data_IF_813007459606
#
_entry.id   IF_813007459606
#
_cell.length_a   1.000
_cell.length_b   1.000
_cell.length_c   1.000
_cell.angle_alpha   90.00
_cell.angle_beta   90.00
_cell.angle_gamma   90.00
#
_symmetry.space_group_name_H-M   'P 1'
#
loop_
_entity.id
_entity.type
_entity.pdbx_description
1 polymer ?
#
# COMPACT_ATOMS: atom_id res chain seq x y z
N UNK A 1 4.46 -27.20 -7.71
CA UNK A 1 4.10 -26.37 -6.55
C UNK A 1 5.06 -25.31 -6.63
N UNK A 2 4.66 -24.19 -7.02
CA UNK A 2 5.61 -22.33 -7.07
C UNK A 2 5.88 -22.60 -4.97
N UNK A 3 7.12 -22.48 -4.86
CA UNK A 3 7.63 -22.13 -3.64
C UNK A 3 6.89 -21.22 -2.97
N UNK A 4 6.90 -21.06 -1.74
CA UNK A 4 6.68 -19.31 -0.84
C UNK A 4 6.60 -18.40 -1.01
N UNK A 5 8.32 -18.62 -1.50
CA UNK A 5 9.63 -17.26 -2.21
C UNK A 5 9.74 -17.21 -3.51
N UNK A 6 8.78 -17.98 -4.58
CA UNK A 6 8.29 -17.11 -5.72
C UNK A 6 7.94 -16.11 -5.71
N UNK A 7 8.13 -14.87 -6.49
CA UNK A 7 7.53 -13.86 -6.63
C UNK A 7 7.18 -13.61 -8.35
N UNK A 8 5.96 -13.22 -7.98
CA UNK A 8 5.29 -12.82 -9.75
C UNK A 8 6.32 -12.45 -10.49
N UNK A 9 5.90 -12.96 -11.90
CA UNK A 9 6.94 -11.63 -13.02
C UNK A 9 6.64 -10.13 -12.74
N UNK A 10 5.09 -9.91 -12.90
CA UNK A 10 4.96 -8.49 -12.45
C UNK A 10 5.61 -7.62 -11.61
N UNK A 11 5.45 -8.60 -10.52
CA UNK A 11 6.09 -8.23 -8.83
C UNK A 11 7.39 -7.61 -9.25
N UNK A 12 8.03 -8.66 -10.04
CA UNK A 12 9.99 -8.42 -9.71
C UNK A 12 10.34 -6.71 -10.92
N UNK A 13 9.44 -7.33 -11.82
CA UNK A 13 9.18 -6.36 -12.77
C UNK A 13 8.95 -4.93 -12.53
N UNK A 14 8.31 -4.69 -11.97
CA UNK A 14 7.20 -3.52 -11.23
C UNK A 14 7.97 -3.18 -9.70
N UNK A 15 8.72 -3.82 -9.36
CA UNK A 15 8.91 -3.16 -7.41
C UNK A 15 10.02 -2.05 -7.41
N UNK A 16 10.80 -1.94 -8.55
CA UNK A 16 11.52 -0.72 -8.69
C UNK A 16 10.95 0.24 -9.00
N UNK A 17 9.76 0.49 -9.76
CA UNK A 17 9.36 1.35 -10.12
C UNK A 17 8.28 1.74 -8.74
N UNK A 18 7.95 1.02 -8.11
CA UNK A 18 7.26 1.37 -6.85
C UNK A 18 8.00 1.62 -5.48
N UNK A 19 8.73 1.35 -5.15
CA UNK A 19 9.83 2.07 -4.42
C UNK A 19 10.04 3.14 -4.84
N UNK A 20 10.55 3.57 -6.03
CA UNK A 20 10.73 5.18 -6.06
C UNK A 20 9.56 5.71 -6.51
N UNK A 21 8.50 5.48 -6.56
CA UNK A 21 7.17 6.34 -6.34
C UNK A 21 7.27 6.13 -5.43
N UNK A 22 7.03 5.57 -3.93
CA UNK A 22 6.93 5.44 -2.39
C UNK A 22 7.89 6.33 -1.98
N UNK A 23 9.58 6.30 -2.34
CA UNK A 23 10.60 7.12 -2.10
C UNK A 23 10.22 8.87 -2.18
N UNK A 24 9.51 8.71 -3.27
CA UNK A 24 9.37 10.42 -4.31
C UNK A 24 8.22 10.71 -3.75
N UNK A 25 7.14 10.26 -3.35
CA UNK A 25 5.64 10.66 -3.13
C UNK A 25 6.02 11.16 -1.32
N UNK A 26 7.01 10.07 -0.52
CA UNK A 26 7.21 10.28 0.76
C UNK A 26 8.19 12.04 1.11
N UNK A 27 8.80 12.61 -0.01
CA UNK A 27 9.44 13.26 -0.43
C UNK A 27 10.70 13.88 -0.10
N UNK A 28 10.69 15.21 -0.14
CA UNK A 28 12.79 15.49 -0.49
C UNK A 28 13.26 14.56 1.01
N UNK A 29 13.22 14.72 1.81
CA UNK A 29 13.98 13.66 3.13
C UNK A 29 14.37 12.28 2.63
N UNK A 30 13.18 11.75 2.21
CA UNK A 30 13.34 10.07 1.46
C UNK A 30 13.70 10.15 0.59
N UNK A 31 14.09 11.02 -0.14
CA UNK A 31 14.91 10.55 -1.66
C UNK A 31 16.30 11.44 -1.36
N UNK A 32 16.67 12.37 -0.70
CA UNK A 32 17.88 12.39 -0.19
C UNK A 32 18.85 11.10 0.74
N UNK A 33 17.51 10.58 1.84
CA UNK A 33 18.38 9.75 2.50
C UNK A 33 18.67 8.28 1.77
N UNK A 34 18.17 8.09 0.24
CA UNK A 34 18.57 7.51 -0.70
C UNK A 34 19.73 7.46 -1.11
N UNK A 35 20.51 8.59 -0.92
CA UNK A 35 21.90 9.11 -1.53
C UNK A 35 21.91 8.40 -2.72
N UNK A 36 23.03 7.83 -3.20
CA UNK A 36 23.53 7.84 -4.57
C UNK A 36 22.25 7.29 -5.47
N UNK A 37 21.80 6.26 -5.02
CA UNK A 37 20.41 6.06 -5.76
C UNK A 37 19.84 6.99 -6.50
N UNK A 38 19.85 8.09 -6.14
CA UNK A 38 18.72 9.31 -6.64
C UNK A 38 19.88 10.29 -6.85
N UNK A 39 20.55 10.88 -6.03
CA UNK A 39 21.44 11.39 -6.27
C UNK A 39 22.86 10.88 -6.01
N UNK A 40 23.94 10.33 -7.20
CA UNK A 40 24.92 9.96 -7.82
C UNK A 40 26.09 10.45 -7.27
N UNK A 41 26.89 10.49 -6.43
CA UNK A 41 27.96 10.82 -6.38
C UNK A 41 28.64 11.72 -7.60
N UNK A 42 29.30 12.41 -8.03
CA UNK A 42 29.76 13.41 -9.15
C UNK A 42 31.35 12.27 -9.72
N UNK A 43 32.12 12.01 -8.10
CA UNK A 43 33.34 11.88 -8.35
C UNK A 43 33.63 10.64 -7.67
N UNK A 44 32.72 9.52 -8.48
CA UNK A 44 32.51 7.89 -7.52
C UNK A 44 33.56 7.43 -7.15
N UNK A 45 35.22 8.08 -8.34
CA UNK A 45 36.27 6.86 -8.26
C UNK A 45 37.18 7.63 -6.98
N UNK A 46 36.84 8.55 -6.71
CA UNK A 46 38.00 9.00 -5.66
C UNK A 46 37.34 9.06 -4.03
N UNK A 47 37.82 8.69 -3.05
CA UNK A 47 37.21 8.28 -1.77
C UNK A 47 37.70 8.95 -0.64
N UNK A 48 38.46 10.30 -1.27
CA UNK A 48 38.84 10.85 -0.32
C UNK A 48 38.33 11.54 1.04
N UNK A 49 38.53 11.57 1.66
CA UNK A 49 37.74 12.29 2.82
C UNK A 49 36.92 14.07 2.14
N UNK A 50 38.29 14.68 1.53
CA UNK A 50 37.53 15.98 0.98
C UNK A 50 36.43 15.51 -0.18
N UNK A 51 36.22 14.39 -0.91
CA UNK A 51 35.45 13.81 -2.01
C UNK A 51 33.86 13.54 -1.19
N UNK A 52 33.98 12.72 -0.07
CA UNK A 52 32.90 12.70 0.93
C UNK A 52 32.20 14.09 1.20
N UNK A 53 32.77 14.85 1.90
CA UNK A 53 32.46 16.09 2.54
C UNK A 53 31.53 16.65 1.20
N UNK A 54 32.58 16.96 0.26
CA UNK A 54 31.73 17.53 -0.96
C UNK A 54 30.26 16.74 -1.41
N UNK A 55 30.38 15.60 -1.34
CA UNK A 55 29.13 15.14 -1.43
C UNK A 55 28.04 15.11 -0.02
N UNK A 56 28.60 15.45 0.93
CA UNK A 56 27.32 15.82 2.11
C UNK A 56 26.88 17.05 1.75
N UNK A 57 28.02 18.20 1.15
CA UNK A 57 27.52 19.57 0.78
C UNK A 57 26.39 19.80 -0.40
N UNK A 58 26.93 18.53 -1.47
CA UNK A 58 26.18 18.18 -2.09
C UNK A 58 24.57 18.02 -2.15
N UNK A 59 24.33 16.77 -1.41
CA UNK A 59 23.02 16.24 -0.69
C UNK A 59 22.41 17.39 -0.20
N UNK A 60 23.32 18.07 0.98
CA UNK A 60 22.32 18.97 1.60
C UNK A 60 21.91 20.07 0.46
N UNK A 61 22.44 20.81 -0.53
CA UNK A 61 22.38 21.33 -1.34
C UNK A 61 21.34 21.24 -2.72
N UNK A 62 21.08 19.86 -2.83
CA UNK A 62 20.02 19.06 -4.11
C UNK A 62 18.53 20.18 -3.28
N UNK A 63 17.81 19.82 -4.19
CA UNK A 63 16.76 20.84 -4.57
C UNK A 63 15.71 19.63 -4.90
N UNK A 64 14.96 18.86 -4.27
CA UNK A 64 14.01 18.11 -4.69
C UNK A 64 12.37 19.05 -4.97
N UNK A 65 12.18 18.50 -6.12
CA UNK A 65 10.70 19.47 -6.13
C UNK A 65 9.58 18.20 -6.06
N UNK A 66 8.61 18.29 -4.73
CA UNK A 66 7.74 17.67 -4.62
C UNK A 66 6.54 17.60 -5.43
N UNK A 67 6.34 17.31 -6.86
CA UNK A 67 5.73 17.53 -7.90
C UNK A 67 4.49 16.56 -7.37
N UNK A 68 5.39 14.97 -8.04
CA UNK A 68 4.53 13.70 -7.56
C UNK A 68 3.70 13.68 -6.61
N UNK A 69 3.97 13.82 -5.58
CA UNK A 69 3.37 13.61 -4.12
C UNK A 69 2.29 14.68 -4.08
N UNK A 70 2.25 15.84 -4.72
CA UNK A 70 1.45 17.26 -4.70
C UNK A 70 0.57 16.51 -5.47
N UNK A 71 0.59 16.35 -6.29
CA UNK A 71 -0.24 15.62 -7.84
C UNK A 71 -1.11 14.34 -7.36
N UNK A 72 -0.09 13.73 -6.61
CA UNK A 72 -1.15 12.61 -6.03
C UNK A 72 -2.36 12.91 -5.09
N UNK A 73 -1.77 13.89 -4.39
CA UNK A 73 -2.78 14.00 -3.24
C UNK A 73 -4.22 15.08 -3.91
N UNK A 74 -3.82 15.92 -5.17
CA UNK A 74 -4.71 16.68 -5.95
C UNK A 74 -5.55 15.63 -6.34
N UNK A 75 -4.99 14.31 -7.14
CA UNK A 75 -6.11 13.19 -7.63
C UNK A 75 -6.66 12.38 -6.89
N UNK A 76 -6.59 12.31 -5.23
CA UNK A 76 -6.85 11.92 -4.29
C UNK A 76 -8.39 12.60 -4.12
N UNK A 77 -7.69 14.11 -3.84
CA UNK A 77 -8.95 14.93 -3.65
C UNK A 77 -10.00 15.26 -4.31
N UNK A 78 -9.14 15.12 -5.42
CA UNK A 78 -10.47 15.34 -6.86
C UNK A 78 -11.70 14.12 -6.93
N UNK A 79 -10.81 13.01 -6.81
CA UNK A 79 -11.73 11.29 -6.77
C UNK A 79 -12.46 11.59 -5.33
N UNK A 80 -12.44 12.26 -4.56
CA UNK A 80 -13.21 12.52 -3.62
C UNK A 80 -13.96 13.70 -3.52
N UNK A 81 -13.51 14.53 -4.29
CA UNK A 81 -14.68 15.78 -4.24
C UNK A 81 -15.95 15.72 -3.92
N UNK A 82 -16.32 14.75 -4.69
CA UNK A 82 -17.97 14.44 -4.24
C UNK A 82 -18.02 12.99 -3.43
N UNK A 83 -18.35 13.25 -1.89
CA UNK A 83 -18.12 12.16 -1.31
C UNK A 83 -19.28 10.85 -1.63
N UNK A 84 -18.14 9.86 -1.57
CA UNK A 84 -18.87 8.43 -2.15
C UNK A 84 -20.25 8.20 -0.89
N UNK A 85 -21.71 8.08 -1.44
CA UNK A 85 -22.39 7.23 -0.89
C UNK A 85 -22.22 5.44 -0.56
N UNK A 86 -21.85 5.50 0.72
CA UNK A 86 -21.98 3.88 1.67
C UNK A 86 -23.56 4.18 1.98
N UNK A 87 -24.03 2.87 1.10
CA UNK A 87 -25.18 2.66 2.22
C UNK A 87 -24.65 0.72 2.52
N UNK A 88 -24.61 0.72 3.95
CA UNK A 88 -24.58 -0.19 4.47
C UNK A 88 -25.66 -1.19 5.23
N UNK A 89 -25.96 -2.71 5.11
CA UNK A 89 -26.62 -3.06 6.15
C UNK A 89 -26.94 -2.36 7.49
N UNK A 90 -27.80 -2.79 8.38
CA UNK A 90 -27.32 -2.43 9.84
C UNK A 90 -26.28 -3.33 10.49
N UNK A 91 -26.42 -4.35 10.03
CA UNK A 91 -25.16 -5.14 10.76
C UNK A 91 -23.88 -4.75 10.09
N UNK A 92 -23.40 -3.89 9.46
CA UNK A 92 -22.30 -3.65 8.73
C UNK A 92 -21.80 -2.14 8.97
N UNK A 93 -23.02 -1.70 10.07
CA UNK A 93 -22.82 -0.03 10.21
C UNK A 93 -21.56 0.14 10.88
N UNK A 94 -20.83 -0.68 11.76
CA UNK A 94 -19.64 -0.20 12.25
C UNK A 94 -18.76 -0.09 11.15
N UNK A 95 -18.88 -0.28 9.84
CA UNK A 95 -17.77 0.04 8.79
C UNK A 95 -17.85 1.65 8.25
N UNK A 96 -18.66 2.38 9.31
CA UNK A 96 -18.51 3.96 8.97
C UNK A 96 -17.44 4.18 9.64
N UNK A 97 -17.32 4.03 11.24
CA UNK A 97 -16.16 3.94 12.13
C UNK A 97 -14.90 3.18 12.25
N UNK A 98 -14.85 1.77 11.94
CA UNK A 98 -14.18 1.13 12.27
C UNK A 98 -14.30 -0.02 10.92
N UNK A 99 -13.55 -0.14 9.78
CA UNK A 99 -13.76 -0.87 8.91
C UNK A 99 -12.55 -1.67 9.05
N UNK A 100 -11.12 -1.87 9.54
CA UNK A 100 -9.84 -2.26 9.12
C UNK A 100 -9.97 -2.53 10.93
N UNK A 101 -10.80 -2.97 12.13
CA UNK A 101 -10.40 -3.66 13.22
C UNK A 101 -9.63 -2.15 14.36
N UNK A 102 -8.73 -1.08 13.38
CA UNK A 102 -7.88 -0.25 13.79
C UNK A 102 -8.64 1.87 14.20
N UNK A 103 -9.87 1.48 13.55
CA UNK A 103 -10.52 2.81 13.58
C UNK A 103 -10.39 3.26 11.91
N UNK A 104 -10.40 3.18 11.13
CA UNK A 104 -10.32 3.53 10.01
C UNK A 104 -11.77 3.06 9.37
N UNK A 105 -12.48 4.08 9.00
CA UNK A 105 -13.52 4.29 8.41
C UNK A 105 -13.40 3.40 6.93
N UNK A 106 -14.52 2.79 6.50
CA UNK A 106 -14.87 2.29 4.77
C UNK A 106 -14.32 3.96 3.83
N UNK A 107 -14.50 5.00 4.59
CA UNK A 107 -14.10 6.18 3.46
C UNK A 107 -12.78 6.31 3.22
N UNK A 108 -12.48 6.11 4.71
CA UNK A 108 -10.58 6.60 5.03
C UNK A 108 -9.94 5.67 3.91
N UNK A 109 -10.66 3.96 4.17
CA UNK A 109 -9.50 3.11 3.63
C UNK A 109 -10.01 3.35 2.21
N UNK A 110 -11.35 3.67 1.22
CA UNK A 110 -10.91 4.04 0.15
C UNK A 110 -10.04 4.74 -0.80
N UNK A 111 -10.10 6.19 0.86
CA UNK A 111 -8.59 6.75 0.07
C UNK A 111 -7.38 6.87 0.05
N UNK A 112 -6.96 5.88 1.06
CA UNK A 112 -5.99 4.96 0.69
C UNK A 112 -6.07 3.88 0.01
N UNK A 113 -6.68 3.52 -0.69
CA UNK A 113 -6.99 2.14 -2.07
C UNK A 113 -6.56 3.04 -3.26
N UNK A 114 -7.29 4.28 -3.20
CA UNK A 114 -7.30 4.57 -4.44
C UNK A 114 -5.65 5.80 -4.23
N UNK A 115 -5.15 6.05 -3.49
CA UNK A 115 -3.69 6.77 -3.60
C UNK A 115 -2.64 5.28 -3.54
N UNK A 116 -3.23 4.08 -2.92
CA UNK A 116 -1.65 2.78 -3.41
C UNK A 116 -2.12 2.37 -5.30
N UNK A 117 -3.44 3.01 -5.71
CA UNK A 117 -3.94 2.55 -6.91
C UNK A 117 -3.17 3.43 -7.76
N UNK A 118 -3.00 5.03 -7.69
CA UNK A 118 -2.58 5.55 -8.13
C UNK A 118 -1.00 5.46 -8.16
N UNK A 119 -0.48 4.90 -6.70
CA UNK A 119 1.18 5.00 -6.71
C UNK A 119 1.73 3.83 -7.54
N UNK A 120 0.94 2.56 -7.36
CA UNK A 120 1.56 1.17 -7.98
C UNK A 120 0.95 0.46 -8.46
N UNK A 121 -0.86 1.23 -9.60
CA UNK A 121 -1.47 0.58 -10.45
C UNK A 121 -2.15 -0.71 -10.17
N UNK A 122 -2.26 -0.99 -8.27
CA UNK A 122 -3.06 -2.20 -7.90
C UNK A 122 -2.61 -1.52 -6.19
N UNK A 123 -3.62 -2.34 -5.73
CA UNK A 123 -3.57 -2.67 -4.60
C UNK A 123 -4.48 -4.19 -3.86
N UNK A 124 -3.95 -4.42 -2.87
CA UNK A 124 -5.09 -5.37 -2.30
C UNK A 124 -5.94 -5.55 -1.05
N UNK A 125 -7.44 -6.00 -1.27
CA UNK A 125 -8.21 -5.71 -0.40
C UNK A 125 -8.46 -7.27 0.04
N UNK A 126 -8.07 -7.72 1.69
CA UNK A 126 -8.87 -8.70 1.73
C UNK A 126 -9.54 -8.91 3.17
N UNK A 127 -10.80 -9.67 3.33
CA UNK A 127 -11.81 -9.45 4.57
C UNK A 127 -11.24 -10.68 5.14
N UNK A 128 -11.23 -10.19 6.89
CA UNK A 128 -10.98 -11.08 7.64
C UNK A 128 -11.92 -11.61 8.88
N UNK A 129 -12.38 -12.21 9.04
CA UNK A 129 -13.09 -12.33 10.47
C UNK A 129 -12.49 -13.17 11.54
N UNK A 130 -12.78 -12.77 12.50
CA UNK A 130 -11.82 -13.04 14.20
C UNK A 130 -12.38 -14.58 14.25
N UNK A 131 -11.60 -15.45 14.32
CA UNK A 131 -12.35 -16.76 14.50
C UNK A 131 -12.96 -17.01 16.04
N UNK A 132 -14.10 -16.86 16.05
CA UNK A 132 -15.09 -17.03 17.37
C UNK A 132 -15.67 -18.01 17.36
N UNK A 133 -16.08 -18.52 18.73
CA UNK A 133 -16.62 -19.91 19.00
C UNK A 133 -18.06 -19.75 18.73
N UNK A 134 -18.52 -20.47 18.29
CA UNK A 134 -20.32 -20.81 17.38
C UNK A 134 -21.11 -20.45 18.89
N UNK A 135 -21.63 -19.32 18.06
CA UNK A 135 -22.68 -18.30 19.65
C UNK A 135 -23.74 -19.42 18.97
N UNK A 136 -25.01 -19.59 20.27
CA UNK A 136 -26.14 -20.65 20.82
C UNK A 136 -27.35 -19.20 19.96
N UNK A 137 -27.06 -18.13 20.26
CA UNK A 137 -28.14 -17.28 19.84
C UNK A 137 -27.50 -15.97 19.50
N UNK A 138 -28.07 -15.20 19.12
CA UNK A 138 -28.00 -13.75 18.44
C UNK A 138 -27.50 -12.53 19.42
N UNK A 139 -27.52 -12.65 20.95
CA UNK A 139 -27.19 -12.24 22.04
C UNK A 139 -25.59 -12.65 22.11
N UNK A 140 -25.64 -13.81 22.67
CA UNK A 140 -23.95 -14.12 22.77
C UNK A 140 -23.12 -13.90 21.55
N UNK A 141 -23.73 -14.18 20.14
CA UNK A 141 -22.80 -13.68 18.90
C UNK A 141 -22.41 -11.77 19.01
N UNK A 142 -23.35 -11.22 19.26
CA UNK A 142 -23.26 -10.02 19.43
C UNK A 142 -22.59 -9.58 20.73
N UNK A 143 -22.04 -10.32 21.78
CA UNK A 143 -21.19 -10.28 23.20
C UNK A 143 -20.09 -10.45 22.35
N UNK A 144 -19.71 -11.59 21.78
CA UNK A 144 -18.44 -11.58 21.05
C UNK A 144 -17.71 -10.52 20.29
N UNK A 145 -18.29 -9.02 19.66
CA UNK A 145 -17.98 -8.70 19.43
C UNK A 145 -16.95 -8.91 17.84
N UNK A 146 -17.16 -9.59 17.29
CA UNK A 146 -16.41 -10.00 16.13
C UNK A 146 -17.01 -9.29 14.86
N UNK A 147 -16.26 -8.75 14.16
CA UNK A 147 -16.90 -8.24 13.15
C UNK A 147 -15.99 -8.29 12.12
N UNK A 148 -16.19 -8.29 10.45
CA UNK A 148 -15.77 -8.38 9.86
C UNK A 148 -14.93 -7.36 9.43
N UNK A 149 -13.54 -7.26 9.25
CA UNK A 149 -12.66 -6.51 8.95
C UNK A 149 -12.13 -6.31 7.57
N UNK A 150 -11.67 -5.20 6.82
CA UNK A 150 -11.34 -4.74 5.50
C UNK A 150 -9.69 -4.52 5.45
N UNK A 151 -9.01 -5.42 4.98
CA UNK A 151 -7.47 -4.94 5.53
C UNK A 151 -6.40 -4.73 3.99
N UNK A 152 -6.58 -3.21 3.45
CA UNK A 152 -6.11 -2.63 2.72
C UNK A 152 -4.10 -2.93 3.03
N UNK A 153 -3.53 -3.79 1.58
CA UNK A 153 -2.40 -4.08 1.60
C UNK A 153 -2.05 -3.54 0.14
N UNK A 154 -0.71 -3.22 0.70
CA UNK A 154 0.09 -1.93 -0.26
C UNK A 154 1.14 -3.33 -1.30
N UNK A 155 0.43 -2.61 -2.64
CA UNK A 155 1.35 -3.36 -3.82
C UNK A 155 2.87 -4.27 -3.61
N UNK A 156 3.58 -3.52 -2.78
CA UNK A 156 4.56 -4.35 -2.30
C UNK A 156 4.57 -5.73 -1.57
N UNK A 157 3.48 -5.89 -0.90
CA UNK A 157 3.48 -6.62 0.04
C UNK A 157 2.56 -7.84 -0.49
N UNK A 158 2.02 -7.78 -1.26
CA UNK A 158 1.79 -9.11 -2.66
C UNK A 158 2.41 -9.43 -3.18
N UNK A 159 3.17 -10.58 -2.83
CA UNK A 159 4.51 -11.04 -3.66
C UNK A 159 4.10 -11.58 -4.94
N UNK A 160 3.29 -12.58 -4.54
CA UNK A 160 2.71 -13.62 -5.45
C UNK A 160 1.08 -13.81 -5.84
N UNK A 161 1.20 -13.74 -7.26
CA UNK A 161 -0.99 -14.38 -7.30
C UNK A 161 -0.91 -15.05 -8.49
N UNK A 162 -1.87 -15.85 -8.19
CA UNK A 162 -2.18 -17.14 -9.78
C UNK A 162 -3.63 -17.05 -9.87
N UNK A 163 -4.42 -17.25 -10.61
CA UNK A 163 -6.01 -17.53 -11.57
C UNK A 163 -6.08 -18.75 -12.25
N UNK A 164 -7.35 -19.19 -12.13
CA UNK A 164 -7.46 -20.31 -12.81
C UNK A 164 -8.57 -19.83 -13.38
N UNK A 165 -8.96 -20.68 -14.81
CA UNK A 165 -10.01 -20.23 -15.46
C UNK A 165 -11.08 -21.26 -14.77
N UNK A 166 -12.15 -21.09 -13.90
CA UNK A 166 -13.87 -21.75 -13.64
C UNK A 166 -14.89 -20.86 -14.46
N UNK A 167 -15.50 -21.88 -15.27
CA UNK A 167 -16.49 -21.53 -15.98
C UNK A 167 -16.39 -20.30 -16.61
N UNK A 168 -14.88 -20.27 -17.63
CA UNK A 168 -14.79 -19.78 -18.62
C UNK A 168 -14.30 -17.87 -17.68
N UNK A 169 -14.74 -18.28 -16.43
CA UNK A 169 -13.54 -16.72 -15.97
C UNK A 169 -12.36 -17.02 -14.92
N UNK A 170 -11.99 -16.13 -15.41
CA UNK A 170 -10.69 -16.31 -14.33
C UNK A 170 -10.90 -15.98 -13.32
N UNK A 171 -10.60 -16.60 -12.16
CA UNK A 171 -10.50 -16.60 -10.59
C UNK A 171 -9.43 -16.73 -9.97
N UNK A 172 -9.33 -15.36 -9.22
CA UNK A 172 -7.99 -15.78 -8.44
C UNK A 172 -7.98 -16.79 -7.37
N UNK A 173 -6.48 -17.54 -7.52
CA UNK A 173 -6.96 -19.19 -6.53
C UNK A 173 -5.72 -18.66 -5.56
N UNK A 174 -4.54 -17.91 -5.76
CA UNK A 174 -3.48 -18.37 -5.02
C UNK A 174 -3.22 -16.48 -4.72
N UNK A 175 -2.91 -16.11 -3.70
CA UNK A 175 -2.34 -14.81 -3.26
C UNK A 175 -1.38 -15.49 -2.19
N UNK A 176 0.14 -14.56 -2.24
CA UNK A 176 1.20 -14.80 -1.46
C UNK A 176 1.16 -12.81 -0.80
N UNK A 177 1.43 -13.15 0.04
CA UNK A 177 1.14 -11.51 1.79
C UNK A 177 2.47 -12.54 2.16
N UNK A 178 3.12 -10.82 2.06
CA UNK A 178 4.38 -10.73 2.93
C UNK A 178 3.79 -9.93 4.54
N UNK A 179 3.91 -10.79 5.79
CA UNK A 179 4.30 -10.45 6.89
C UNK A 179 5.34 -10.04 7.67
N UNK A 180 5.50 -8.63 8.50
CA UNK A 180 6.44 -7.85 8.69
C UNK A 180 6.64 -8.09 10.51
#
# INVERSE_FOLDING_TARGET
MSDVTFQHAEYVKNLPYWQKLDDVCEGEDAVKAKGEKYLPMPNAHDKSPANKSAYEAYLTRAVFYEVTGTTLNSLVGAAFATDPSFKFPPELAHLERNANGAGLSTYQLAQNGIRHLLKHYRCALYVDYPDVPPARNLAEFKAQKAYPMIHLLNALDVVNWDSVMIDNQKKLCLVVIREF
#
